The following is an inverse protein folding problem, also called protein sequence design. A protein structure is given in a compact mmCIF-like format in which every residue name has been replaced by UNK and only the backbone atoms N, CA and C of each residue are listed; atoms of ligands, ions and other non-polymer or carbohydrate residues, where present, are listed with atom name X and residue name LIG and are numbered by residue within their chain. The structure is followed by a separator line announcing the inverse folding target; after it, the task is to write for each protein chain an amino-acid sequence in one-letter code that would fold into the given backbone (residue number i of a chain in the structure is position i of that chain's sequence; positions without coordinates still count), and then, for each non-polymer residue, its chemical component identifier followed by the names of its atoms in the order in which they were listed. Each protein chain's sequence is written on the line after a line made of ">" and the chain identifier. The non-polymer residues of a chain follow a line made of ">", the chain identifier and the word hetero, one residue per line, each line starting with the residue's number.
data_IF_009891170484
#
_entry.id   IF_009891170484
#
_cell.length_a   1.000
_cell.length_b   1.000
_cell.length_c   1.000
_cell.angle_alpha   90.00
_cell.angle_beta   90.00
_cell.angle_gamma   90.00
#
_symmetry.space_group_name_H-M   'P 1'
#
loop_
_entity.id
_entity.type
_entity.pdbx_description
1 polymer ?
#
# COMPACT_ATOMS: atom_id res chain seq x y z
N UNK A 1 -5.76 -14.28 0.94
CA UNK A 1 -6.22 -12.97 0.22
C UNK A 1 -7.21 -12.40 1.02
N UNK A 2 -7.54 -10.73 0.94
CA UNK A 2 -8.71 -10.18 1.39
C UNK A 2 -9.93 -10.19 0.36
N UNK A 3 -11.13 -10.42 0.00
CA UNK A 3 -12.70 -10.21 -1.34
C UNK A 3 -13.38 -9.51 -1.09
N UNK A 4 -13.41 -9.33 0.22
CA UNK A 4 -14.88 -8.11 0.53
C UNK A 4 -14.34 -6.80 1.16
N UNK A 5 -15.18 -5.85 0.62
CA UNK A 5 -14.59 -4.43 1.04
C UNK A 5 -15.19 -3.87 2.09
N UNK A 6 -16.29 -4.61 2.71
CA UNK A 6 -16.20 -4.54 4.74
C UNK A 6 -15.63 -4.94 5.67
N UNK A 7 -14.23 -5.63 4.88
CA UNK A 7 -13.32 -6.34 6.05
C UNK A 7 -13.00 -5.52 6.65
N UNK A 8 -12.77 -5.37 8.34
CA UNK A 8 -11.89 -4.05 9.01
C UNK A 8 -11.11 -3.54 8.81
N UNK A 9 -10.11 -4.25 7.91
CA UNK A 9 -8.33 -4.07 7.49
C UNK A 9 -8.53 -3.16 6.31
N UNK A 10 -9.46 -3.34 5.55
CA UNK A 10 -10.19 -2.72 4.04
C UNK A 10 -10.34 -1.35 4.76
N UNK A 11 -11.31 -1.50 5.66
CA UNK A 11 -12.04 0.04 6.52
C UNK A 11 -10.68 1.03 6.81
N UNK A 12 -10.24 0.15 7.72
CA UNK A 12 -8.68 1.11 7.88
C UNK A 12 -7.85 1.48 6.62
N UNK A 13 -7.44 0.91 5.86
CA UNK A 13 -6.86 1.32 4.93
C UNK A 13 -7.26 2.59 4.07
N UNK A 14 -8.80 3.03 3.75
CA UNK A 14 -9.54 3.82 3.59
C UNK A 14 -9.73 5.00 4.32
N UNK A 15 -9.74 4.96 5.22
CA UNK A 15 -9.45 5.50 6.44
C UNK A 15 -8.37 6.91 6.76
N UNK A 16 -6.93 5.87 5.78
CA UNK A 16 -5.72 6.90 6.15
C UNK A 16 -6.15 7.71 4.75
N UNK A 17 -6.88 8.02 3.83
CA UNK A 17 -7.02 9.04 3.62
C UNK A 17 -7.63 10.44 3.98
N UNK A 18 -8.16 10.50 5.51
CA UNK A 18 -8.29 11.30 6.20
C UNK A 18 -7.34 11.55 6.96
N UNK A 19 -6.91 13.11 7.08
CA UNK A 19 -5.55 13.60 8.06
C UNK A 19 -5.80 13.29 9.23
N UNK A 20 -6.67 13.39 9.93
CA UNK A 20 -7.14 13.15 11.23
C UNK A 20 -6.65 11.42 11.67
N UNK A 21 -7.00 10.54 10.70
CA UNK A 21 -6.31 9.00 10.71
C UNK A 21 -4.76 9.50 10.50
N UNK A 22 -4.35 9.73 9.45
CA UNK A 22 -3.14 9.64 9.68
C UNK A 22 -2.03 10.46 10.96
N UNK A 23 -2.78 11.24 11.32
CA UNK A 23 -1.84 12.16 12.37
C UNK A 23 -1.88 10.98 14.11
N UNK A 24 -3.12 10.24 14.30
CA UNK A 24 -3.20 9.23 15.37
C UNK A 24 -2.59 8.25 14.64
N UNK A 25 -3.03 7.99 13.78
CA UNK A 25 -1.48 6.45 13.23
C UNK A 25 -0.45 6.51 13.39
N UNK A 26 -0.10 7.80 12.55
CA UNK A 26 1.33 8.02 12.05
C UNK A 26 1.57 7.11 10.72
N UNK A 27 0.39 6.83 10.14
CA UNK A 27 0.34 5.58 8.84
C UNK A 27 0.02 6.45 7.98
N UNK A 28 0.62 6.56 6.37
CA UNK A 28 -0.01 7.42 5.07
C UNK A 28 -0.15 6.23 3.94
N UNK A 29 -1.07 6.06 3.07
CA UNK A 29 -1.52 5.29 1.97
C UNK A 29 -0.76 6.19 0.92
N UNK A 30 -0.03 5.05 -0.19
CA UNK A 30 0.58 5.17 -1.44
C UNK A 30 0.09 4.36 -2.51
N UNK A 31 -0.02 4.81 -3.54
CA UNK A 31 -0.05 3.49 -4.32
C UNK A 31 0.49 4.04 -6.29
N UNK A 32 0.53 2.79 -6.84
CA UNK A 32 1.49 2.84 -8.09
C UNK A 32 2.90 2.75 -8.13
N UNK A 33 2.69 1.65 -9.20
CA UNK A 33 4.60 0.85 -9.05
C UNK A 33 5.80 2.00 -8.94
N UNK A 34 5.18 3.00 -9.36
CA UNK A 34 6.23 4.16 -9.20
C UNK A 34 6.92 4.71 -7.75
N UNK A 35 5.34 5.11 -7.32
CA UNK A 35 5.65 5.54 -5.63
C UNK A 35 5.95 4.47 -4.62
N UNK A 36 5.29 3.09 -4.92
CA UNK A 36 6.09 2.12 -4.11
C UNK A 36 7.23 1.67 -3.93
N UNK A 37 7.80 1.68 -5.34
CA UNK A 37 9.00 1.38 -5.97
C UNK A 37 9.94 2.28 -5.45
N UNK A 38 9.77 3.75 -5.54
CA UNK A 38 10.74 4.26 -4.89
C UNK A 38 10.81 4.35 -3.34
N UNK A 39 9.82 4.07 -2.82
CA UNK A 39 9.70 3.96 -1.23
C UNK A 39 10.44 2.15 -0.69
N UNK A 40 10.41 1.72 -1.46
CA UNK A 40 10.88 0.06 -1.31
C UNK A 40 12.42 0.65 -1.39
N UNK A 41 12.68 1.41 -2.40
CA UNK A 41 14.12 1.31 -2.92
C UNK A 41 15.07 2.32 -1.79
N UNK A 42 14.12 3.38 -1.55
CA UNK A 42 14.79 4.44 -0.40
C UNK A 42 15.28 3.40 1.39
N UNK A 43 14.47 2.53 1.13
CA UNK A 43 14.73 1.68 2.72
C UNK A 43 13.97 2.72 3.20
N UNK A 44 12.15 3.14 3.14
CA UNK A 44 11.55 3.89 3.69
C UNK A 44 10.64 2.88 4.26
N UNK A 45 10.22 3.14 5.79
CA UNK A 45 9.37 2.00 6.48
C UNK A 45 7.81 2.02 5.93
N UNK A 46 8.34 0.50 5.17
CA UNK A 46 6.90 -0.18 4.28
C UNK A 46 6.21 -1.09 5.41
N UNK A 47 4.87 -1.02 6.48
CA UNK A 47 4.36 -1.46 7.44
C UNK A 47 3.95 -2.69 6.52
N UNK A 48 3.16 -2.33 5.53
CA UNK A 48 2.31 -3.24 5.28
C UNK A 48 2.77 -2.72 3.39
N UNK A 49 2.71 -3.70 2.00
CA UNK A 49 2.54 -3.92 1.22
C UNK A 49 1.43 -4.44 0.81
N UNK A 50 0.29 -3.91 -0.10
CA UNK A 50 -0.46 -4.45 -0.72
C UNK A 50 -0.94 -4.74 -2.36
N UNK A 51 -1.00 -5.50 -2.77
CA UNK A 51 -0.93 -6.19 -3.86
C UNK A 51 -2.52 -6.97 -4.46
N UNK A 52 -2.89 -6.47 -5.63
CA UNK A 52 -3.95 -7.19 -6.19
C UNK A 52 -3.84 -8.08 -7.35
N UNK A 53 -3.12 -9.43 -7.22
CA UNK A 53 -2.83 -10.21 -8.39
C UNK A 53 -3.23 -10.20 -9.76
N UNK A 54 -4.53 -9.79 -9.93
CA UNK A 54 -5.65 -9.95 -10.80
C UNK A 54 -5.11 -8.78 -11.68
N UNK A 55 -4.72 -7.45 -10.93
CA UNK A 55 -4.07 -6.19 -11.48
C UNK A 55 -2.59 -5.68 -11.52
N UNK A 56 -1.91 -6.78 -10.82
CA UNK A 56 -0.31 -6.45 -10.74
C UNK A 56 0.34 -7.02 -11.69
N UNK A 57 -0.02 -6.90 -13.27
CA UNK A 57 0.28 -7.43 -14.36
C UNK A 57 2.39 -7.13 -14.73
N UNK A 58 2.71 -6.03 -13.97
CA UNK A 58 3.98 -4.88 -13.89
C UNK A 58 4.66 -6.52 -13.24
N UNK A 59 5.92 -6.95 -14.33
CA UNK A 59 7.12 -7.91 -13.56
C UNK A 59 7.83 -6.93 -12.48
N UNK A 60 8.17 -5.19 -12.78
CA UNK A 60 8.93 -5.19 -11.40
C UNK A 60 8.14 -5.25 -10.43
N UNK A 61 6.69 -5.08 -10.39
CA UNK A 61 5.82 -5.16 -9.60
C UNK A 61 5.79 -6.57 -8.80
N UNK A 62 5.86 -6.91 -9.60
CA UNK A 62 5.99 -8.88 -9.06
C UNK A 62 6.98 -8.54 -8.03
N UNK A 63 8.05 -8.75 -9.11
CA UNK A 63 10.10 -8.72 -8.25
C UNK A 63 10.13 -7.60 -7.17
N UNK A 64 8.97 -6.95 -6.83
CA UNK A 64 9.07 -5.90 -5.27
C UNK A 64 8.68 -6.73 -4.79
N UNK A 65 7.17 -7.29 -4.71
CA UNK A 65 6.56 -8.06 -3.65
C UNK A 65 7.01 -8.97 -3.54
N UNK A 66 7.67 -10.07 -4.22
CA UNK A 66 8.62 -10.59 -3.84
C UNK A 66 10.23 -10.52 -3.16
N UNK A 67 10.39 -10.03 -3.54
CA UNK A 67 11.81 -8.92 -2.52
C UNK A 67 11.57 -8.31 -1.22
N UNK A 68 9.94 -7.86 -0.87
CA UNK A 68 9.60 -7.54 0.20
C UNK A 68 9.58 -8.72 0.92
N UNK A 69 8.58 -9.62 0.60
CA UNK A 69 7.99 -10.87 1.36
C UNK A 69 10.01 -11.79 1.58
N UNK A 70 10.99 -11.72 0.94
CA UNK A 70 11.81 -12.54 1.01
C UNK A 70 12.78 -11.49 2.77
N UNK A 71 12.64 -10.22 2.46
CA UNK A 71 12.86 -9.43 3.22
C UNK A 71 12.17 -9.38 4.74
N UNK A 72 11.10 -10.30 4.90
CA UNK A 72 10.40 -10.49 5.96
C UNK A 72 9.05 -9.76 6.24
N UNK A 73 9.41 -8.89 5.02
CA UNK A 73 7.99 -7.67 4.69
C UNK A 73 6.86 -8.55 4.85
N UNK A 74 5.71 -7.78 5.31
CA UNK A 74 4.37 -8.00 5.09
C UNK A 74 3.73 -7.69 4.14
N UNK A 75 2.86 -9.20 3.47
CA UNK A 75 2.18 -8.34 2.05
C UNK A 75 0.51 -8.60 2.53
N UNK A 76 -0.44 -7.71 2.01
CA UNK A 76 -1.68 -8.24 2.25
C UNK A 76 -1.99 -8.13 0.58
N UNK A 77 -2.33 -9.32 0.50
CA UNK A 77 -3.39 -9.64 -1.02
C UNK A 77 -4.70 -9.37 -1.07
N UNK A 78 -5.27 -8.53 -1.85
CA UNK A 78 -6.86 -8.64 -2.03
C UNK A 78 -7.35 -8.27 -3.69
N UNK A 79 -8.23 -8.66 -3.97
CA UNK A 79 -8.88 -8.97 -4.81
C UNK A 79 -9.13 -7.43 -5.73
N UNK A 80 -9.35 -7.73 -6.94
CA UNK A 80 -9.19 -6.31 -8.03
C UNK A 80 -10.34 -5.81 -7.48
N UNK A 81 -11.68 -6.46 -7.23
CA UNK A 81 -13.11 -5.16 -6.59
C UNK A 81 -12.08 -4.72 -4.77
N UNK A 82 -11.62 -5.06 -4.38
CA UNK A 82 -11.00 -4.74 -2.85
C UNK A 82 -10.52 -3.25 -3.03
N UNK A 83 -9.28 -3.70 -3.58
CA UNK A 83 -8.43 -2.93 -3.70
C UNK A 83 -8.94 -1.70 -4.70
N UNK A 84 -10.00 -1.82 -6.19
CA UNK A 84 -10.82 -0.42 -6.29
C UNK A 84 -11.07 0.16 -4.90
N UNK A 85 -11.70 -0.05 -4.63
CA UNK A 85 -12.66 0.49 -3.34
C UNK A 85 -11.98 1.06 -2.71
N UNK A 86 -10.86 1.23 -2.55
CA UNK A 86 -9.99 2.03 -1.86
C UNK A 86 -8.68 3.16 -2.88
N UNK A 87 -8.65 2.54 -3.92
CA UNK A 87 -7.97 3.32 -5.22
C UNK A 87 -7.98 4.67 -5.20
N UNK A 88 -7.01 6.00 -4.98
CA UNK A 88 -7.10 6.88 -5.82
C UNK A 88 -7.15 7.57 -7.07
N UNK A 89 -6.37 6.27 -7.96
CA UNK A 89 -6.51 6.71 -9.38
C UNK A 89 -7.73 5.61 -9.99
N UNK A 90 -8.22 6.15 -11.33
CA UNK A 90 -8.93 5.26 -12.00
C UNK A 90 -7.77 4.25 -12.69
N UNK A 91 -8.09 3.63 -13.20
CA UNK A 91 -7.02 2.42 -13.74
C UNK A 91 -6.30 1.81 -12.15
N UNK A 92 -6.39 1.36 -11.41
CA UNK A 92 -5.07 1.01 -9.97
C UNK A 92 -3.89 0.07 -10.56
N UNK A 93 -2.84 0.37 -10.66
CA UNK A 93 -2.00 -1.13 -10.99
C UNK A 93 -2.07 -2.37 -10.26
N UNK A 94 -2.85 -2.56 -9.09
CA UNK A 94 -2.81 -3.50 -8.36
C UNK A 94 -1.33 -3.39 -7.12
N UNK A 95 -1.14 -2.43 -6.96
CA UNK A 95 0.01 -2.09 -6.02
C UNK A 95 0.31 -1.23 -5.50
N UNK A 96 0.00 -1.12 -3.83
CA UNK A 96 -0.24 0.04 -2.70
C UNK A 96 0.91 0.11 -1.74
N UNK A 97 0.89 0.71 -0.80
CA UNK A 97 1.69 0.46 0.68
C UNK A 97 1.11 1.55 1.31
N UNK A 98 1.33 1.21 2.94
CA UNK A 98 0.92 1.82 3.98
C UNK A 98 3.01 1.82 4.43
N UNK A 99 2.82 2.80 4.70
CA UNK A 99 4.10 3.43 5.63
C UNK A 99 3.79 4.29 6.66
N UNK A 100 5.01 4.19 7.39
CA UNK A 100 5.45 5.71 8.40
C UNK A 100 5.22 6.78 8.44
N UNK A 101 5.07 7.71 8.81
CA UNK A 101 5.18 9.09 8.70
C UNK A 101 6.69 9.51 9.44
N UNK A 102 7.42 10.48 8.50
CA UNK A 102 8.34 10.52 9.23
C UNK A 102 8.36 12.40 9.00
N UNK A 103 8.76 13.11 10.20
CA UNK A 103 8.77 14.53 10.59
C UNK A 103 9.89 15.34 10.48
N UNK A 104 10.27 16.23 9.88
CA UNK A 104 11.47 16.51 10.00
C UNK A 104 11.04 18.18 10.37
N UNK A 105 12.03 18.88 11.59
CA UNK A 105 11.53 19.87 11.67
C UNK A 105 12.28 20.69 10.74
N UNK A 106 11.49 22.03 10.44
CA UNK A 106 12.20 22.89 9.44
C UNK A 106 12.76 23.78 10.68
N UNK A 107 14.50 23.69 9.75
CA UNK A 107 15.58 24.59 10.84
C UNK A 107 15.28 26.27 10.58
#
# INVERSE_FOLDING_TARGET
>A
MITSTANPQVKEIRKLRERKERHATGLYYVEGLRIVGEAAQRGERIETLITAPELLVSDFGRQLVQAHLEKGGQVLEVSQQVFQSFSLKEGPQGIAAILTQKWTPMA
#
